data_IF_088426024150
#
_entry.id   IF_088426024150
#
_cell.length_a   1.000
_cell.length_b   1.000
_cell.length_c   1.000
_cell.angle_alpha   90.00
_cell.angle_beta   90.00
_cell.angle_gamma   90.00
#
_symmetry.space_group_name_H-M   'P 1'
#
loop_
_entity.id
_entity.type
_entity.pdbx_description
1 polymer ?
#
# COMPACT_ATOMS: atom_id res chain seq x y z
N UNK A 1 -25.44 -28.78 -30.98
CA UNK A 1 -24.73 -28.31 -29.85
C UNK A 1 -24.46 -26.81 -29.81
N UNK A 2 -25.16 -26.43 -29.09
CA UNK A 2 -24.85 -24.53 -28.69
C UNK A 2 -23.66 -24.47 -27.64
N UNK A 3 -22.66 -23.81 -28.44
CA UNK A 3 -20.88 -23.40 -27.76
C UNK A 3 -21.40 -22.35 -26.95
N UNK A 4 -21.92 -22.32 -25.50
CA UNK A 4 -22.14 -21.51 -24.75
C UNK A 4 -20.72 -20.27 -24.56
N UNK A 5 -20.93 -19.47 -25.46
CA UNK A 5 -19.94 -18.02 -25.61
C UNK A 5 -19.72 -17.13 -24.04
N UNK A 6 -18.99 -17.55 -23.48
CA UNK A 6 -18.22 -16.85 -22.18
C UNK A 6 -18.21 -15.51 -22.25
N UNK A 7 -19.03 -14.83 -22.11
CA UNK A 7 -19.45 -13.76 -21.84
C UNK A 7 -18.48 -13.24 -20.94
N UNK A 8 -17.30 -12.29 -21.59
CA UNK A 8 -15.85 -10.85 -20.60
C UNK A 8 -16.31 -10.41 -19.83
N UNK A 9 -15.98 -10.81 -18.53
CA UNK A 9 -16.79 -9.89 -17.55
C UNK A 9 -15.65 -8.46 -17.69
N UNK A 10 -16.50 -7.53 -18.03
CA UNK A 10 -15.92 -6.36 -17.66
C UNK A 10 -14.84 -5.82 -16.74
N UNK A 11 -13.80 -5.34 -17.02
CA UNK A 11 -12.62 -5.10 -15.80
C UNK A 11 -13.25 -4.24 -15.03
N UNK A 12 -13.70 -4.25 -13.68
CA UNK A 12 -14.24 -3.30 -12.65
C UNK A 12 -13.03 -1.96 -12.81
N UNK A 13 -13.87 -0.98 -12.97
CA UNK A 13 -12.81 0.12 -13.24
C UNK A 13 -11.52 0.38 -12.10
N UNK A 14 -10.29 0.41 -12.42
CA UNK A 14 -9.23 0.85 -11.84
C UNK A 14 -8.98 1.46 -11.14
N UNK A 15 -9.51 1.50 -10.11
CA UNK A 15 -9.51 2.53 -8.97
C UNK A 15 -7.86 3.34 -9.01
N UNK A 16 -8.14 4.87 -9.21
CA UNK A 16 -6.97 5.64 -9.19
C UNK A 16 -6.05 5.30 -8.46
N UNK A 17 -4.75 5.17 -8.95
CA UNK A 17 -3.67 4.53 -8.07
C UNK A 17 -3.63 5.74 -6.80
N UNK A 18 -4.02 5.87 -5.98
CA UNK A 18 -3.11 7.16 -4.83
C UNK A 18 -2.25 7.22 -4.85
N UNK A 19 -1.85 8.00 -5.02
CA UNK A 19 0.01 8.41 -5.00
C UNK A 19 0.62 8.43 -4.06
N UNK A 20 1.89 7.89 -4.09
CA UNK A 20 2.45 7.61 -2.90
C UNK A 20 2.69 8.83 -1.77
N UNK A 21 2.08 8.88 -0.42
CA UNK A 21 2.72 9.77 0.50
C UNK A 21 4.27 10.20 0.38
N UNK A 22 4.87 9.24 1.13
CA UNK A 22 6.47 9.50 0.64
C UNK A 22 6.94 10.01 -0.17
N UNK A 23 6.18 10.00 -1.38
CA UNK A 23 7.16 10.02 -2.77
C UNK A 23 6.50 11.98 -2.72
N UNK A 24 5.76 12.02 -2.55
CA UNK A 24 4.91 13.85 -2.30
C UNK A 24 5.91 14.35 -1.72
N UNK A 25 5.58 13.96 -0.35
CA UNK A 25 6.40 14.42 0.89
C UNK A 25 8.13 14.23 1.45
N UNK A 26 8.74 14.83 0.96
CA UNK A 26 10.64 14.24 1.07
C UNK A 26 10.87 14.65 2.64
N UNK A 27 9.46 15.43 3.42
CA UNK A 27 10.37 15.50 5.13
C UNK A 27 9.60 14.17 5.52
N UNK A 28 9.07 13.36 4.86
CA UNK A 28 8.57 11.93 5.42
C UNK A 28 9.89 10.95 5.53
N UNK A 29 10.60 10.82 6.72
CA UNK A 29 11.59 9.66 6.65
C UNK A 29 11.48 9.05 7.10
N UNK A 30 11.44 7.65 6.26
CA UNK A 30 11.33 6.40 7.20
C UNK A 30 12.23 5.75 7.54
N UNK A 31 12.36 6.30 9.33
CA UNK A 31 13.20 5.85 10.11
C UNK A 31 12.64 5.21 11.33
N UNK A 32 13.06 4.02 12.25
CA UNK A 32 12.52 3.40 12.97
C UNK A 32 12.61 4.14 14.95
N UNK A 33 13.33 5.04 14.51
CA UNK A 33 13.19 6.73 15.49
C UNK A 33 11.91 7.22 15.22
N UNK A 34 11.30 7.69 14.00
CA UNK A 34 10.21 8.35 13.61
C UNK A 34 8.86 7.53 13.77
N UNK A 35 8.37 7.31 15.06
CA UNK A 35 7.36 6.18 15.54
C UNK A 35 6.03 6.75 15.29
N UNK A 36 5.86 7.81 15.36
CA UNK A 36 4.51 8.47 14.82
C UNK A 36 4.39 8.67 13.35
N UNK A 37 5.46 8.35 12.50
CA UNK A 37 4.99 8.06 11.09
C UNK A 37 4.93 6.58 11.00
N UNK A 38 5.46 5.36 11.43
CA UNK A 38 5.35 4.66 11.39
C UNK A 38 3.93 3.71 11.96
N UNK A 39 3.46 4.46 12.70
CA UNK A 39 2.44 4.16 13.53
C UNK A 39 1.16 4.46 12.71
N UNK A 40 1.01 5.23 11.93
CA UNK A 40 -0.24 5.54 11.34
C UNK A 40 0.21 4.40 9.97
N UNK A 41 1.11 3.46 9.77
CA UNK A 41 0.85 2.66 8.76
C UNK A 41 0.88 1.09 9.59
N UNK A 42 0.94 0.98 10.62
CA UNK A 42 0.60 -0.11 11.64
C UNK A 42 -0.99 -0.13 11.83
N UNK A 43 -1.87 -1.02 12.02
CA UNK A 43 -2.94 -1.59 12.46
C UNK A 43 -2.88 -1.56 13.99
N UNK A 44 -4.23 -1.56 14.83
CA UNK A 44 -3.69 -1.04 16.18
C UNK A 44 -3.57 -2.81 17.15
N UNK A 45 -3.83 -3.73 16.23
CA UNK A 45 -3.31 -5.21 16.24
C UNK A 45 -1.75 -5.50 15.92
N UNK A 46 -0.72 -4.13 16.16
CA UNK A 46 0.59 -4.33 15.34
C UNK A 46 0.47 -4.91 14.14
N UNK A 47 -0.23 -5.10 13.12
CA UNK A 47 0.08 -5.58 11.89
C UNK A 47 0.27 -4.09 11.17
N UNK A 48 1.12 -4.61 10.01
CA UNK A 48 1.70 -3.59 9.38
C UNK A 48 0.51 -3.59 7.80
N UNK A 49 0.13 -2.48 7.34
CA UNK A 49 -1.28 -2.06 6.60
C UNK A 49 -0.75 -2.31 5.17
N UNK A 50 -1.88 -2.97 4.56
CA UNK A 50 -0.80 -3.60 3.06
C UNK A 50 -1.08 -1.97 2.12
N UNK A 51 -0.08 -2.09 1.32
CA UNK A 51 -0.13 -1.11 0.51
C UNK A 51 -1.55 -0.76 -0.37
N UNK A 52 -2.30 -1.73 -0.69
CA UNK A 52 -4.31 -1.62 -1.63
C UNK A 52 -4.55 -0.61 -0.46
N UNK A 53 -4.22 -0.07 0.23
CA UNK A 53 -5.11 0.54 1.71
C UNK A 53 -4.14 1.87 2.13
N UNK A 54 -2.90 1.34 2.19
CA UNK A 54 -1.83 2.75 2.40
C UNK A 54 -1.25 3.59 1.34
N UNK A 55 -1.88 3.11 0.08
CA UNK A 55 -1.25 3.94 -1.16
C UNK A 55 0.46 3.83 -1.33
N UNK A 56 1.43 3.46 -0.78
CA UNK A 56 2.66 3.59 -0.66
C UNK A 56 3.22 3.19 -2.12
N UNK A 57 4.49 3.16 -2.48
CA UNK A 57 5.22 2.72 -3.40
C UNK A 57 5.71 1.45 -2.87
N UNK A 58 5.99 0.44 -4.39
CA UNK A 58 6.65 -0.81 -3.67
C UNK A 58 8.02 -0.52 -2.78
N UNK A 59 8.59 0.40 -3.00
CA UNK A 59 10.23 0.65 -2.50
C UNK A 59 10.14 0.67 -1.25
N UNK A 60 8.88 1.99 -0.94
CA UNK A 60 8.62 2.63 0.35
C UNK A 60 7.62 1.47 1.10
N UNK A 61 7.32 0.70 0.59
CA UNK A 61 6.69 -0.70 1.47
C UNK A 61 7.82 -1.66 1.95
N UNK A 62 8.79 -1.67 1.21
CA UNK A 62 10.18 -3.03 1.80
C UNK A 62 10.67 -2.03 2.69
N UNK A 63 10.87 -0.67 2.70
CA UNK A 63 11.23 -0.17 3.44
C UNK A 63 11.18 0.34 4.60
N UNK A 64 9.81 0.55 4.36
CA UNK A 64 8.84 0.64 6.09
C UNK A 64 8.56 -0.23 6.81
N UNK A 65 8.69 -2.12 6.14
CA UNK A 65 8.54 -3.54 6.65
C UNK A 65 10.11 -3.64 7.46
N UNK A 66 10.92 -3.08 6.80
CA UNK A 66 12.44 -3.68 7.19
C UNK A 66 12.37 -2.55 8.37
N UNK A 67 11.78 -1.36 8.66
CA UNK A 67 12.02 -0.21 9.38
C UNK A 67 11.06 -0.83 10.88
N UNK A 68 9.72 -1.49 10.27
CA UNK A 68 9.27 -1.61 11.75
C UNK A 68 9.59 -2.99 12.20
N UNK A 69 10.50 -3.78 11.59
CA UNK A 69 11.02 -4.75 11.86
C UNK A 69 12.49 -5.20 13.33
N UNK A 70 12.96 -3.94 13.02
CA UNK A 70 14.23 -3.36 13.85
C UNK A 70 13.64 -3.05 14.97
#
# INVERSE_FOLDING_TARGET
>A
MAVRRRKKKKKKDLQRKKPCPFCLDPTLDIDYKNVEVLSRFVSEKGKIVPRRNSGVCAKHQRRLAKEIKR
#
